data_IF_102209151940
#
_entry.id   IF_102209151940
#
_cell.length_a   1.000
_cell.length_b   1.000
_cell.length_c   1.000
_cell.angle_alpha   90.00
_cell.angle_beta   90.00
_cell.angle_gamma   90.00
#
_symmetry.space_group_name_H-M   'P 1'
#
loop_
_entity.id
_entity.type
_entity.pdbx_description
1 polymer ?
#
# COMPACT_ATOMS: atom_id res chain seq x y z
N UNK A 1 3.78 0.89 4.32
CA UNK A 1 5.25 1.46 4.98
C UNK A 1 5.27 1.31 6.19
N UNK A 2 6.42 1.82 7.13
CA UNK A 2 6.14 1.80 8.30
C UNK A 2 6.04 3.21 8.96
N UNK A 3 4.92 2.59 9.94
CA UNK A 3 4.42 3.26 10.74
C UNK A 3 4.58 3.07 12.56
N UNK A 4 5.17 3.99 13.09
CA UNK A 4 4.31 4.02 14.74
C UNK A 4 3.45 4.21 15.85
N UNK A 5 2.16 4.82 14.58
CA UNK A 5 0.95 5.14 15.33
C UNK A 5 0.57 3.91 15.32
N UNK A 6 -0.05 3.16 16.09
CA UNK A 6 -1.02 2.10 16.15
C UNK A 6 -2.57 2.11 15.12
N UNK A 7 -2.78 3.35 14.53
CA UNK A 7 -3.39 3.42 13.48
C UNK A 7 -2.71 3.43 12.21
N UNK A 8 -1.89 3.61 12.28
CA UNK A 8 -0.66 3.49 10.75
C UNK A 8 -1.11 4.51 10.14
N UNK A 9 -1.71 5.79 10.02
CA UNK A 9 -1.37 6.88 9.94
C UNK A 9 -0.59 7.88 9.70
N UNK A 10 0.67 7.53 10.64
CA UNK A 10 1.94 9.05 10.17
C UNK A 10 2.93 7.69 9.85
N UNK A 11 2.92 7.68 8.50
CA UNK A 11 4.52 7.60 7.73
C UNK A 11 5.41 7.93 8.41
N UNK A 12 6.68 6.64 8.30
CA UNK A 12 8.17 7.25 8.92
C UNK A 12 8.70 7.94 7.70
N UNK A 13 9.55 8.67 8.19
CA UNK A 13 10.40 9.50 7.05
C UNK A 13 11.47 8.04 6.62
N UNK A 14 12.56 8.38 5.51
CA UNK A 14 12.85 7.48 4.95
C UNK A 14 14.39 7.73 5.59
N UNK A 15 14.89 8.34 6.41
CA UNK A 15 15.66 8.74 7.35
C UNK A 15 15.79 8.32 8.46
N UNK A 16 14.07 8.25 9.05
CA UNK A 16 13.98 7.67 10.32
C UNK A 16 13.75 6.20 10.47
N UNK A 17 13.64 5.45 9.18
CA UNK A 17 13.52 4.22 8.97
C UNK A 17 14.95 3.17 8.60
N UNK A 18 15.72 3.90 8.23
CA UNK A 18 16.76 3.97 7.98
C UNK A 18 17.78 3.88 9.19
N UNK A 19 17.85 4.78 10.08
CA UNK A 19 18.56 4.66 11.53
C UNK A 19 18.01 3.96 12.47
N UNK A 20 16.64 3.85 12.53
CA UNK A 20 16.02 2.46 13.47
C UNK A 20 16.19 1.43 12.66
N UNK A 21 16.85 0.53 11.28
CA UNK A 21 16.78 -0.70 10.67
C UNK A 21 15.89 -1.17 10.04
N UNK A 22 14.71 -0.85 10.14
CA UNK A 22 13.28 -0.69 9.67
C UNK A 22 13.40 -1.87 8.55
N UNK A 23 12.86 -3.12 8.50
CA UNK A 23 13.47 -3.96 6.92
C UNK A 23 12.36 -3.67 5.58
N UNK A 24 13.07 -3.41 4.72
CA UNK A 24 12.26 -2.91 3.94
C UNK A 24 11.27 -4.12 2.79
N UNK A 25 9.82 -3.99 3.00
CA UNK A 25 9.28 -5.09 2.62
C UNK A 25 8.91 -4.70 1.38
N UNK A 26 9.14 -5.54 0.33
CA UNK A 26 8.73 -5.25 -1.33
C UNK A 26 7.43 -6.42 -1.11
N UNK A 27 6.25 -6.15 -1.65
CA UNK A 27 5.14 -6.97 -2.37
C UNK A 27 4.47 -6.44 -3.51
N UNK A 28 4.88 -7.61 -4.18
CA UNK A 28 4.41 -7.64 -5.78
C UNK A 28 3.56 -8.77 -6.03
N UNK A 29 2.35 -8.23 -6.68
CA UNK A 29 1.30 -9.47 -6.82
C UNK A 29 1.17 -9.01 -7.97
N UNK A 30 0.99 -10.07 -9.16
CA UNK A 30 0.33 -10.25 -10.36
C UNK A 30 -1.22 -10.83 -10.37
N UNK A 31 -2.56 -10.09 -11.28
CA UNK A 31 -3.61 -10.51 -11.37
C UNK A 31 -3.81 -10.23 -13.07
N UNK A 32 -3.28 -11.50 -13.43
CA UNK A 32 -3.87 -11.98 -14.74
C UNK A 32 -5.03 -12.59 -15.17
N UNK A 33 -5.97 -11.91 -16.12
CA UNK A 33 -7.32 -12.05 -16.42
C UNK A 33 -7.69 -11.47 -17.68
N UNK A 34 -8.49 -11.89 -18.46
CA UNK A 34 -9.50 -10.80 -19.08
C UNK A 34 -10.28 -9.65 -19.08
N UNK A 35 -10.56 -10.38 -17.83
CA UNK A 35 -11.74 -9.53 -16.23
C UNK A 35 -11.49 -9.75 -15.44
N UNK A 36 -11.90 -8.65 -14.24
CA UNK A 36 -11.62 -8.92 -12.88
C UNK A 36 -13.20 -9.63 -12.58
N UNK A 37 -13.25 -10.66 -11.48
CA UNK A 37 -14.51 -11.13 -10.98
C UNK A 37 -14.50 -10.23 -9.95
N UNK A 38 -15.85 -10.18 -9.40
CA UNK A 38 -16.37 -9.12 -8.14
C UNK A 38 -15.75 -9.41 -7.12
N UNK A 39 -15.15 -10.50 -7.05
CA UNK A 39 -14.18 -10.91 -5.65
C UNK A 39 -12.87 -10.56 -6.11
N UNK A 40 -12.05 -10.05 -6.93
CA UNK A 40 -10.54 -9.63 -7.69
C UNK A 40 -11.08 -8.06 -7.05
N UNK A 41 -12.13 -7.64 -6.64
CA UNK A 41 -12.56 -6.13 -7.02
C UNK A 41 -12.92 -5.77 -5.19
N UNK A 42 -13.20 -7.00 -4.75
CA UNK A 42 -13.34 -6.95 -3.15
C UNK A 42 -12.48 -6.82 -2.79
N UNK A 43 -11.45 -7.63 -3.01
CA UNK A 43 -10.08 -7.88 -2.28
C UNK A 43 -9.10 -6.39 -2.65
N UNK A 44 -8.79 -5.75 -3.63
CA UNK A 44 -8.94 -4.43 -3.85
C UNK A 44 -8.30 -3.69 -2.49
N UNK A 45 -9.61 -3.34 -1.74
CA UNK A 45 -9.37 -2.30 -0.71
C UNK A 45 -8.69 -2.79 0.45
N UNK A 46 -9.02 -3.92 0.59
CA UNK A 46 -8.15 -4.89 1.73
C UNK A 46 -6.53 -4.65 1.45
N UNK A 47 -6.27 -4.49 0.21
CA UNK A 47 -5.01 -4.91 -0.53
C UNK A 47 -4.35 -3.18 -0.55
N UNK A 48 -4.81 -2.28 -0.92
CA UNK A 48 -4.51 -0.73 -0.82
C UNK A 48 -4.36 -0.45 1.15
N UNK A 49 -4.83 -1.12 2.00
CA UNK A 49 -4.96 -0.75 3.36
C UNK A 49 -3.83 -1.13 3.98
N UNK A 50 -3.16 -2.75 3.35
CA UNK A 50 -2.13 -3.13 3.82
C UNK A 50 -0.64 -2.46 3.12
N UNK A 51 -0.87 -2.43 2.01
CA UNK A 51 0.02 -1.39 1.78
C UNK A 51 -0.29 0.07 1.96
N UNK A 52 -0.56 0.43 2.80
CA UNK A 52 -1.04 1.42 3.66
C UNK A 52 -2.01 2.57 3.00
N UNK A 53 -2.34 2.41 1.93
CA UNK A 53 -2.89 3.83 1.05
C UNK A 53 -4.62 3.73 1.40
N UNK A 54 -5.26 4.61 1.61
CA UNK A 54 -6.67 4.89 1.77
C UNK A 54 -7.30 3.68 0.44
N UNK A 55 -8.19 3.09 0.45
CA UNK A 55 -8.93 2.30 -0.68
C UNK A 55 -9.83 2.89 -1.64
N UNK A 56 -10.32 4.02 -1.06
CA UNK A 56 -11.06 5.03 -1.24
C UNK A 56 -10.39 6.55 -2.16
N UNK A 57 -9.03 6.40 -1.63
CA UNK A 57 -8.43 7.58 -2.28
C UNK A 57 -7.80 7.41 -3.59
N UNK A 58 -7.19 8.32 -4.25
CA UNK A 58 -6.26 8.03 -5.29
C UNK A 58 -4.63 8.19 -5.06
N UNK A 59 -4.37 7.82 -3.35
CA UNK A 59 -3.02 7.23 -2.97
C UNK A 59 -1.93 6.45 -3.65
N UNK A 60 -3.28 5.24 -3.76
CA UNK A 60 -1.98 4.33 -4.67
C UNK A 60 -2.05 4.66 -5.94
N UNK A 61 -2.74 5.57 -6.68
CA UNK A 61 -2.19 5.66 -8.21
C UNK A 61 -1.89 6.90 -8.13
N UNK A 62 -1.17 7.91 -7.32
CA UNK A 62 -0.42 8.47 -7.19
C UNK A 62 1.00 8.09 -6.84
N UNK A 63 0.88 6.93 -6.04
CA UNK A 63 2.16 6.27 -5.73
C UNK A 63 2.51 5.69 -7.01
N UNK A 64 2.18 5.29 -7.94
CA UNK A 64 2.61 4.89 -9.04
C UNK A 64 2.38 5.27 -10.47
N UNK A 65 2.66 6.82 -10.00
CA UNK A 65 2.94 7.62 -11.29
C UNK A 65 1.64 7.74 -11.99
N UNK A 66 0.70 7.54 -11.47
CA UNK A 66 -0.77 8.17 -12.70
C UNK A 66 -1.33 9.05 -11.65
N UNK A 67 -2.34 9.87 -13.02
CA UNK A 67 -2.56 11.22 -12.75
C UNK A 67 -3.70 11.40 -11.61
#
# INVERSE_FOLDING_TARGET
YWSFDPRGRTRLTSEMAERIGVPYVFFESWVTGTSWSQKDYDILPEFHSAKGCDPFSCDVAVKLGYP
#
